data_IF_215437186722
#
_entry.id   IF_215437186722
#
_cell.length_a   1.000
_cell.length_b   1.000
_cell.length_c   1.000
_cell.angle_alpha   90.00
_cell.angle_beta   90.00
_cell.angle_gamma   90.00
#
_symmetry.space_group_name_H-M   'P 1'
#
loop_
_entity.id
_entity.type
_entity.pdbx_description
1 polymer ?
#
# COMPACT_ATOMS: atom_id res chain seq x y z
N UNK A 1 14.83 -7.95 -9.00
CA UNK A 1 14.14 -7.53 -8.02
C UNK A 1 14.05 -7.92 -6.74
N UNK A 2 14.74 -9.91 -6.75
CA UNK A 2 14.90 -10.17 -5.62
C UNK A 2 15.61 -9.15 -4.60
N UNK A 3 16.80 -9.21 -5.06
CA UNK A 3 18.21 -7.92 -4.59
C UNK A 3 17.28 -6.50 -4.24
N UNK A 4 16.37 -6.33 -4.73
CA UNK A 4 15.49 -4.64 -4.48
C UNK A 4 14.85 -4.90 -3.18
N UNK A 5 14.39 -6.16 -2.42
CA UNK A 5 13.51 -6.22 -1.82
C UNK A 5 14.74 -6.95 -0.65
N UNK A 6 15.51 -7.30 -0.79
CA UNK A 6 16.38 -8.14 0.38
C UNK A 6 17.59 -6.24 0.54
N UNK A 7 17.44 -5.48 -0.27
CA UNK A 7 17.94 -4.07 -0.08
C UNK A 7 16.95 -3.34 0.94
N UNK A 8 15.51 -3.42 0.35
CA UNK A 8 14.67 -2.72 1.67
C UNK A 8 14.16 -3.01 2.58
N UNK A 9 14.51 -4.29 2.90
CA UNK A 9 14.28 -5.26 4.06
C UNK A 9 15.60 -4.71 4.89
N UNK A 10 16.68 -4.73 4.41
CA UNK A 10 17.79 -4.51 4.94
C UNK A 10 18.18 -2.81 5.70
N UNK A 11 17.42 -1.80 4.75
CA UNK A 11 17.47 -0.80 5.52
C UNK A 11 16.53 -0.71 6.68
N UNK A 12 14.47 -1.22 6.23
CA UNK A 12 14.05 -0.85 7.09
C UNK A 12 14.04 -1.75 8.67
N UNK A 13 14.96 -2.77 8.26
CA UNK A 13 15.38 -3.70 9.78
C UNK A 13 16.39 -3.28 10.75
N UNK A 14 16.67 -1.79 10.09
CA UNK A 14 17.94 -1.23 11.37
C UNK A 14 17.17 -0.77 11.95
N UNK A 15 17.94 -0.72 13.35
CA UNK A 15 17.47 0.21 14.70
C UNK A 15 17.52 1.30 14.19
N UNK A 16 18.19 2.04 13.45
CA UNK A 16 18.62 3.59 13.39
C UNK A 16 17.43 3.57 12.05
N UNK A 17 16.70 3.01 11.25
CA UNK A 17 15.71 3.05 10.24
C UNK A 17 15.23 4.39 10.35
N UNK A 18 15.19 5.11 9.03
CA UNK A 18 14.63 6.73 9.23
C UNK A 18 14.32 7.03 7.40
N UNK A 19 13.65 7.68 7.12
CA UNK A 19 13.23 8.14 5.84
C UNK A 19 14.43 8.57 5.18
N UNK A 20 16.14 9.41 5.60
CA UNK A 20 16.47 9.62 5.37
C UNK A 20 17.73 8.52 4.76
N UNK A 21 17.33 7.35 5.58
CA UNK A 21 18.55 6.26 5.10
C UNK A 21 17.79 5.70 3.59
N UNK A 22 16.47 5.68 3.45
CA UNK A 22 15.49 5.34 2.30
C UNK A 22 16.09 6.17 1.10
N UNK A 23 15.72 7.50 1.87
CA UNK A 23 16.25 8.73 0.73
C UNK A 23 17.29 8.15 0.13
N UNK A 24 18.35 8.08 0.63
CA UNK A 24 19.73 7.90 0.21
C UNK A 24 20.18 6.98 -0.86
N UNK A 25 19.14 5.51 -0.35
CA UNK A 25 19.01 4.30 -0.93
C UNK A 25 18.40 4.92 -2.64
N UNK A 26 17.28 5.60 -2.63
CA UNK A 26 16.51 5.71 -4.30
C UNK A 26 17.22 7.66 -4.58
N UNK A 27 18.02 7.99 -4.04
CA UNK A 27 19.01 8.90 -4.54
C UNK A 27 20.15 8.08 -5.68
N UNK A 28 20.57 7.03 -5.14
CA UNK A 28 21.34 6.45 -5.91
C UNK A 28 20.92 5.71 -6.93
N UNK A 29 19.59 5.77 -7.55
CA UNK A 29 18.57 5.97 -8.86
C UNK A 29 18.57 7.38 -9.59
N UNK A 30 19.34 7.96 -8.65
CA UNK A 30 18.47 9.47 -9.26
C UNK A 30 16.90 10.02 -9.38
N UNK A 31 16.62 9.03 -7.94
CA UNK A 31 14.99 9.52 -7.75
C UNK A 31 14.86 10.74 -6.91
N UNK A 32 14.43 11.62 -7.02
CA UNK A 32 14.17 12.91 -6.61
C UNK A 32 13.06 12.08 -5.15
N UNK A 33 13.51 12.08 -3.51
CA UNK A 33 12.82 11.74 -3.02
C UNK A 33 12.67 12.46 -1.29
N UNK A 34 11.29 13.00 -1.27
CA UNK A 34 11.11 14.06 0.26
C UNK A 34 10.85 13.44 1.37
N UNK A 35 11.51 14.15 2.30
CA UNK A 35 11.38 13.29 3.77
C UNK A 35 10.87 14.49 4.24
N UNK A 36 9.15 13.81 5.30
CA UNK A 36 9.16 14.28 6.34
C UNK A 36 8.73 13.86 7.78
N UNK A 37 9.50 14.33 8.45
CA UNK A 37 8.89 14.01 9.92
C UNK A 37 8.07 14.16 10.54
N UNK A 38 7.04 13.57 10.96
CA UNK A 38 5.75 14.45 11.81
C UNK A 38 6.08 13.71 13.31
N UNK A 39 5.57 14.28 14.07
CA UNK A 39 6.33 14.17 15.78
C UNK A 39 4.47 14.67 16.63
N UNK A 40 5.14 13.61 17.44
CA UNK A 40 3.38 13.58 18.14
C UNK A 40 3.78 13.35 19.58
N UNK A 41 2.58 13.01 20.40
CA UNK A 41 3.33 12.54 21.92
C UNK A 41 3.18 10.86 22.06
N UNK A 42 2.96 10.56 20.96
CA UNK A 42 2.85 8.92 20.99
C UNK A 42 4.08 8.31 20.18
N UNK A 43 4.89 9.27 19.30
CA UNK A 43 6.42 8.82 19.26
C UNK A 43 6.70 9.70 17.71
N UNK A 44 7.72 9.60 16.90
CA UNK A 44 7.50 10.27 15.35
C UNK A 44 7.55 9.10 14.30
N UNK A 45 7.30 9.60 13.29
CA UNK A 45 7.90 9.18 11.98
C UNK A 45 8.30 9.70 10.48
N UNK A 46 9.15 9.22 9.73
CA UNK A 46 9.23 10.25 8.24
C UNK A 46 8.44 9.45 7.60
N UNK A 47 7.28 10.38 6.81
CA UNK A 47 6.79 9.81 6.08
C UNK A 47 7.92 10.18 4.17
N UNK A 48 8.32 9.45 3.65
CA UNK A 48 8.93 9.14 1.95
C UNK A 48 7.79 8.90 1.27
N UNK A 49 8.43 10.39 0.23
CA UNK A 49 7.58 10.56 -0.60
C UNK A 49 8.53 10.37 -2.27
N UNK A 50 8.60 9.42 -3.11
CA UNK A 50 9.45 9.58 -4.04
C UNK A 50 8.87 9.33 -5.50
N UNK A 51 8.93 10.38 -6.53
CA UNK A 51 8.52 9.63 -8.16
C UNK A 51 9.36 9.08 -9.06
N UNK A 52 9.14 8.13 -9.49
CA UNK A 52 9.77 7.75 -10.62
C UNK A 52 9.01 8.02 -11.79
N UNK A 53 10.46 8.97 -12.38
CA UNK A 53 9.30 9.48 -13.93
C UNK A 53 9.29 8.91 -15.17
N UNK A 54 8.00 9.06 -15.85
CA UNK A 54 7.96 8.37 -17.12
C UNK A 54 8.21 9.18 -18.33
N UNK A 55 7.92 8.77 -19.43
CA UNK A 55 8.13 9.39 -20.65
C UNK A 55 7.57 10.55 -21.37
N UNK A 56 6.39 10.81 -20.89
CA UNK A 56 5.23 11.07 -21.03
C UNK A 56 4.11 11.62 -19.72
N UNK A 57 4.17 12.82 -19.58
CA UNK A 57 3.40 13.04 -18.34
C UNK A 57 2.24 13.01 -18.67
N UNK A 58 1.51 12.67 -19.89
CA UNK A 58 0.33 13.24 -19.93
C UNK A 58 -0.66 11.90 -20.13
N UNK A 59 0.70 10.88 -19.70
CA UNK A 59 0.27 8.93 -20.01
C UNK A 59 -0.33 9.35 -17.75
N UNK A 60 -1.50 8.14 -17.59
CA UNK A 60 -2.09 7.47 -16.27
C UNK A 60 -0.97 7.75 -14.93
N UNK A 61 -0.69 8.37 -14.07
CA UNK A 61 0.05 8.07 -13.01
C UNK A 61 -0.74 7.27 -11.80
N UNK A 62 0.75 6.10 -11.73
CA UNK A 62 0.29 4.93 -10.74
C UNK A 62 1.05 5.88 -9.44
N UNK A 63 -0.24 5.38 -8.51
CA UNK A 63 0.04 6.10 -7.03
C UNK A 63 0.57 4.64 -5.83
N UNK A 64 0.99 4.24 -5.70
CA UNK A 64 1.64 2.85 -4.68
C UNK A 64 1.94 3.58 -3.17
N UNK A 65 1.05 2.86 -2.42
CA UNK A 65 1.36 3.19 -0.98
C UNK A 65 1.67 2.17 -0.40
N UNK A 66 2.68 2.02 0.52
CA UNK A 66 3.25 0.85 1.43
C UNK A 66 2.37 1.48 2.50
N UNK A 67 1.37 1.00 3.08
CA UNK A 67 0.69 1.05 4.29
C UNK A 67 0.98 0.08 5.13
N UNK A 68 1.34 0.53 6.18
CA UNK A 68 1.82 0.06 7.87
C UNK A 68 0.77 0.72 9.16
N UNK A 69 1.34 0.01 10.42
CA UNK A 69 1.45 1.07 11.83
C UNK A 69 2.75 1.04 11.77
N UNK A 70 3.80 0.11 11.33
CA UNK A 70 5.33 0.96 12.14
C UNK A 70 6.19 0.08 11.29
N UNK A 71 7.59 0.02 10.84
CA UNK A 71 8.56 -1.10 10.35
C UNK A 71 9.06 -1.97 11.60
N UNK A 72 8.72 -1.42 12.69
CA UNK A 72 8.99 -2.28 14.15
C UNK A 72 8.86 -1.59 14.90
N UNK A 73 8.45 -2.38 16.14
CA UNK A 73 7.92 -1.71 17.24
C UNK A 73 9.16 -2.04 18.63
N UNK A 74 10.50 -1.68 18.31
CA UNK A 74 11.51 -1.45 19.37
C UNK A 74 11.06 -0.21 20.35
N UNK A 75 11.49 -0.75 21.66
CA UNK A 75 12.61 -1.70 22.24
C UNK A 75 11.72 -3.12 22.36
N UNK A 76 10.14 -3.55 22.43
CA UNK A 76 9.58 -4.56 22.79
C UNK A 76 9.71 -5.79 21.85
N UNK A 77 9.98 -5.28 20.49
CA UNK A 77 9.86 -6.25 19.24
C UNK A 77 11.60 -5.96 18.70
N UNK A 78 12.47 -7.00 18.32
CA UNK A 78 13.37 -6.96 17.81
C UNK A 78 13.42 -6.83 16.44
N UNK A 79 13.69 -5.96 15.61
CA UNK A 79 13.99 -6.35 13.83
C UNK A 79 12.78 -5.70 13.19
N UNK A 80 12.72 -6.44 11.99
CA UNK A 80 11.24 -5.81 11.60
C UNK A 80 9.67 -6.33 11.89
N UNK A 81 8.86 -5.86 11.82
CA UNK A 81 7.57 -6.27 11.95
C UNK A 81 6.44 -7.11 10.97
N UNK A 82 5.27 -7.66 11.72
CA UNK A 82 4.20 -8.29 10.17
C UNK A 82 4.19 -7.02 9.16
N UNK A 83 3.89 -6.06 10.18
CA UNK A 83 3.25 -4.69 9.28
C UNK A 83 3.89 -3.82 8.22
N UNK A 84 5.54 -4.03 8.49
CA UNK A 84 6.80 -3.71 7.34
C UNK A 84 6.94 -4.01 6.33
N UNK A 85 5.84 -5.12 5.89
CA UNK A 85 5.57 -5.60 4.40
C UNK A 85 5.09 -4.60 3.48
N UNK A 86 4.12 -3.77 3.97
CA UNK A 86 3.73 -2.48 2.98
C UNK A 86 4.75 -1.96 2.33
N UNK A 87 5.34 -1.07 3.25
CA UNK A 87 6.70 -0.14 3.14
C UNK A 87 7.88 -1.02 2.64
N UNK A 88 8.44 -1.99 2.83
CA UNK A 88 8.78 -3.30 1.89
C UNK A 88 8.92 -3.53 0.84
N UNK A 89 7.63 -3.84 0.65
CA UNK A 89 7.10 -3.81 -0.99
C UNK A 89 7.41 -2.36 -1.75
N UNK A 90 6.54 -1.23 -0.99
CA UNK A 90 6.49 0.29 -1.84
C UNK A 90 8.24 0.23 -1.99
N UNK A 91 8.82 0.28 -1.06
CA UNK A 91 10.55 0.81 -1.16
C UNK A 91 10.97 -0.18 -2.53
N UNK A 92 10.97 -1.59 -2.12
CA UNK A 92 11.18 -2.21 -3.19
C UNK A 92 10.75 -2.30 -4.93
N UNK A 93 9.68 -1.48 -4.91
CA UNK A 93 9.14 -1.29 -5.85
C UNK A 93 9.73 0.23 -6.59
N UNK A 94 10.15 1.03 -5.94
CA UNK A 94 11.06 2.31 -6.05
C UNK A 94 12.24 1.96 -6.65
N UNK A 95 12.81 1.63 -6.08
CA UNK A 95 14.32 0.83 -6.07
C UNK A 95 14.23 -0.01 -7.37
N UNK A 96 13.50 -0.77 -7.41
CA UNK A 96 13.17 -1.57 -9.10
C UNK A 96 13.10 -0.59 -10.15
N UNK A 97 12.01 0.17 -10.17
CA UNK A 97 11.35 1.02 -10.93
C UNK A 97 12.69 1.82 -11.39
N UNK A 98 13.12 2.46 -10.28
CA UNK A 98 14.26 3.32 -10.02
C UNK A 98 15.57 2.90 -11.31
N UNK A 99 15.82 1.71 -10.73
CA UNK A 99 17.37 0.77 -11.66
C UNK A 99 16.93 1.04 -13.22
N UNK A 100 15.34 -0.16 -13.31
CA UNK A 100 14.82 0.47 -14.71
C UNK A 100 15.57 1.22 -15.64
N UNK A 101 14.67 2.20 -15.00
CA UNK A 101 14.77 3.84 -15.59
C UNK A 101 16.79 3.98 -15.71
N UNK A 102 16.98 4.09 -14.45
CA UNK A 102 18.65 3.85 -15.23
C UNK A 102 19.21 3.73 -15.77
N UNK A 103 18.64 1.90 -16.32
CA UNK A 103 19.41 1.30 -17.34
C UNK A 103 18.55 1.72 -18.60
N UNK A 104 17.49 2.25 -19.17
CA UNK A 104 16.65 2.72 -20.47
C UNK A 104 15.32 2.45 -20.43
N UNK A 105 15.23 1.46 -19.55
CA UNK A 105 13.69 1.54 -19.39
C UNK A 105 13.01 2.07 -18.72
N UNK A 106 12.26 3.20 -19.50
CA UNK A 106 11.11 3.93 -18.77
C UNK A 106 10.13 3.84 -19.08
N UNK A 107 9.20 3.92 -18.30
CA UNK A 107 8.00 3.90 -18.06
C UNK A 107 6.63 4.90 -18.81
N UNK A 108 5.50 4.52 -19.08
CA UNK A 108 4.95 5.67 -20.28
C UNK A 108 4.74 6.52 -19.52
N UNK A 109 4.09 6.49 -18.01
CA UNK A 109 3.31 8.00 -17.36
C UNK A 109 4.09 7.27 -15.70
N UNK A 110 3.98 8.59 -15.00
CA UNK A 110 4.72 8.51 -13.85
C UNK A 110 4.43 7.36 -12.53
N UNK A 111 5.38 7.30 -11.77
CA UNK A 111 4.52 5.70 -10.68
C UNK A 111 4.71 7.18 -9.40
N UNK A 112 4.16 7.27 -8.45
CA UNK A 112 4.44 7.98 -6.97
C UNK A 112 4.35 7.27 -6.21
N UNK A 113 5.68 7.03 -5.63
CA UNK A 113 5.22 5.79 -4.30
C UNK A 113 5.69 6.75 -2.97
N UNK A 114 4.47 6.13 -1.83
CA UNK A 114 4.85 6.96 -0.55
C UNK A 114 4.59 5.58 0.36
N UNK A 115 5.34 6.11 1.53
CA UNK A 115 5.04 5.31 2.70
C UNK A 115 5.65 5.76 3.92
N UNK A 116 5.96 5.21 5.16
CA UNK A 116 6.68 5.83 6.38
C UNK A 116 7.45 4.81 7.01
N UNK A 117 8.36 5.47 7.70
CA UNK A 117 9.10 4.97 8.40
C UNK A 117 9.26 5.25 9.67
N UNK A 118 8.77 4.06 10.69
CA UNK A 118 8.72 3.93 12.22
C UNK A 118 9.57 2.96 12.71
N UNK A 119 10.84 3.09 13.57
CA UNK A 119 11.62 1.81 13.76
C UNK A 119 10.79 1.28 15.34
N UNK A 120 10.56 1.99 16.22
CA UNK A 120 10.06 1.86 17.84
C UNK A 120 8.35 2.15 17.66
N UNK A 121 7.11 2.17 16.74
CA UNK A 121 6.02 2.16 16.56
C UNK A 121 5.60 1.38 18.22
N UNK A 122 4.24 2.33 18.71
CA UNK A 122 3.69 1.78 19.48
C UNK A 122 2.46 0.62 19.57
N UNK A 123 2.78 0.00 20.59
CA UNK A 123 1.82 -1.67 20.65
C UNK A 123 1.10 -1.04 21.77
N UNK A 124 -0.50 -1.76 21.64
CA UNK A 124 -1.02 -1.70 22.53
C UNK A 124 -2.07 -3.69 22.69
N UNK A 125 -2.35 -4.12 24.14
CA UNK A 125 -3.08 -4.94 24.36
C UNK A 125 -4.58 -5.25 23.32
N UNK A 126 -4.76 -6.49 22.21
CA UNK A 126 -5.99 -6.44 21.64
C UNK A 126 -5.81 -7.85 21.17
N UNK A 127 -7.21 -8.26 20.96
CA UNK A 127 -7.55 -9.77 20.19
C UNK A 127 -8.07 -10.28 18.71
N UNK A 128 -7.80 -11.15 18.62
CA UNK A 128 -6.74 -11.81 18.60
C UNK A 128 -5.72 -11.85 18.96
N UNK A 129 -4.72 -10.84 18.52
CA UNK A 129 -3.21 -10.74 18.41
C UNK A 129 -3.08 -9.08 19.56
N UNK A 130 -2.24 -9.04 19.64
CA UNK A 130 -1.85 -7.32 19.93
C UNK A 130 -1.88 -6.40 18.81
N UNK A 131 -2.28 -5.25 18.87
CA UNK A 131 -2.09 -4.09 17.97
C UNK A 131 -0.92 -3.23 17.75
N UNK A 132 -0.94 -3.30 16.56
CA UNK A 132 0.53 -2.13 16.07
C UNK A 132 -0.27 -1.10 15.88
N UNK A 133 0.27 -0.16 16.26
CA UNK A 133 -0.37 1.50 16.72
C UNK A 133 0.60 2.05 15.65
N UNK A 134 0.73 3.34 15.37
CA UNK A 134 1.34 4.38 14.77
C UNK A 134 1.22 5.67 15.26
N UNK A 135 2.71 6.32 15.08
CA UNK A 135 2.76 7.29 16.18
C UNK A 135 2.10 8.66 15.75
N UNK A 136 1.04 8.31 14.54
CA UNK A 136 0.32 9.31 14.00
C UNK A 136 -1.08 8.58 13.21
N UNK A 137 -2.09 9.36 13.62
CA UNK A 137 -3.82 9.43 12.80
C UNK A 137 -3.76 8.90 11.45
N UNK A 138 -4.58 8.02 11.02
CA UNK A 138 -4.85 7.75 9.28
C UNK A 138 -5.48 8.96 8.95
N UNK A 139 -5.80 10.00 9.51
CA UNK A 139 -5.99 11.24 8.19
C UNK A 139 -4.14 11.78 8.03
N UNK A 140 -3.69 11.70 8.86
CA UNK A 140 -2.21 12.24 9.05
C UNK A 140 -1.30 11.39 8.04
N UNK A 141 -1.25 10.16 8.13
CA UNK A 141 -0.97 9.19 6.89
C UNK A 141 -1.75 9.74 5.67
N UNK A 142 -3.13 9.38 5.41
CA UNK A 142 -3.65 10.07 4.33
C UNK A 142 -2.88 11.01 3.63
N UNK A 143 -2.79 12.23 4.02
CA UNK A 143 -2.23 13.85 3.90
C UNK A 143 -0.95 13.77 3.04
N UNK A 144 -0.25 12.59 3.92
CA UNK A 144 1.51 12.59 3.36
C UNK A 144 1.24 11.46 2.92
N UNK A 145 0.50 10.40 2.37
CA UNK A 145 0.99 8.93 1.25
C UNK A 145 0.11 9.56 -0.24
N UNK A 146 -1.50 9.78 -0.14
CA UNK A 146 -2.35 10.11 -0.72
C UNK A 146 -1.97 11.39 -1.82
N UNK A 147 -1.29 11.19 -2.78
CA UNK A 147 -1.29 12.32 -4.00
C UNK A 147 -2.64 12.42 -4.76
N UNK A 148 -2.68 13.98 -5.05
CA UNK A 148 -3.86 14.41 -6.07
C UNK A 148 -3.53 14.12 -7.57
N UNK A 149 -2.24 13.82 -7.82
CA UNK A 149 -1.62 13.42 -9.28
C UNK A 149 -1.80 12.01 -9.43
N UNK A 150 -2.80 10.87 -8.40
CA UNK A 150 -2.90 9.79 -8.80
C UNK A 150 -3.95 9.37 -9.58
N UNK A 151 -3.85 8.86 -10.44
CA UNK A 151 -5.35 8.71 -11.45
C UNK A 151 -5.74 7.11 -11.07
N UNK A 152 -4.83 5.87 -9.95
CA UNK A 152 -5.25 5.15 -9.17
C UNK A 152 -4.18 4.84 -8.24
N UNK A 153 -4.71 3.99 -7.40
CA UNK A 153 -4.07 3.91 -6.20
C UNK A 153 -3.80 2.35 -6.23
N UNK A 154 -2.48 1.82 -5.77
CA UNK A 154 -2.27 0.49 -5.00
C UNK A 154 -1.52 0.45 -3.64
N UNK A 155 -2.79 0.05 -2.90
CA UNK A 155 -2.60 -0.20 -1.42
C UNK A 155 -1.79 -1.03 -0.62
N UNK A 156 -0.91 -1.52 -0.55
CA UNK A 156 0.16 -2.53 -0.74
C UNK A 156 -0.02 -2.31 1.40
N UNK A 157 -0.31 -3.54 2.28
CA UNK A 157 -0.74 -4.01 3.52
C UNK A 157 -0.63 -5.20 3.97
N UNK A 158 0.30 -5.24 5.45
CA UNK A 158 0.37 -6.95 5.62
C UNK A 158 -1.15 -7.31 6.45
N UNK A 159 -1.44 -7.61 5.57
CA UNK A 159 -2.88 -8.13 6.33
C UNK A 159 -3.50 -9.74 7.06
N UNK A 160 -2.25 -9.90 7.62
CA UNK A 160 -2.20 -10.94 8.54
C UNK A 160 -2.54 -11.34 10.00
N UNK A 161 -3.27 -10.24 10.04
CA UNK A 161 -4.21 -10.60 11.32
C UNK A 161 -5.41 -10.86 11.19
N UNK A 162 -5.99 -11.13 9.93
CA UNK A 162 -7.26 -11.62 9.70
C UNK A 162 -7.86 -13.15 9.86
N UNK A 163 -9.14 -13.51 9.83
CA UNK A 163 -9.18 -15.24 9.46
C UNK A 163 -10.34 -14.91 8.27
N UNK A 164 -10.31 -14.03 7.55
CA UNK A 164 -10.93 -13.92 6.53
C UNK A 164 -10.60 -14.22 5.06
N UNK A 165 -9.25 -14.16 4.92
CA UNK A 165 -8.03 -15.13 3.97
C UNK A 165 -7.10 -15.35 4.85
N UNK A 166 -7.10 -16.92 4.64
CA UNK A 166 -6.32 -17.81 5.04
C UNK A 166 -4.88 -18.51 4.32
N UNK A 167 -4.30 -17.83 3.14
CA UNK A 167 -4.04 -18.66 2.34
C UNK A 167 -2.50 -17.39 2.23
N UNK A 168 -1.45 -18.65 2.07
CA UNK A 168 0.11 -17.88 2.18
C UNK A 168 0.49 -17.09 0.41
N UNK A 169 1.01 -16.00 0.49
CA UNK A 169 1.11 -15.07 -0.60
C UNK A 169 0.35 -13.55 -0.68
N UNK A 170 -0.07 -13.02 -1.67
CA UNK A 170 -0.99 -11.79 -1.37
C UNK A 170 -2.07 -11.95 -2.27
N UNK A 171 -3.34 -11.08 -2.03
CA UNK A 171 -4.65 -11.41 -2.52
C UNK A 171 -4.85 -9.73 -2.81
N UNK A 172 -5.64 -9.57 -3.95
CA UNK A 172 -5.71 -8.19 -4.53
C UNK A 172 -7.69 -8.25 -3.72
N UNK A 173 -7.96 -6.68 -3.52
CA UNK A 173 -9.29 -6.54 -3.13
C UNK A 173 -9.51 -6.36 -4.53
N UNK A 174 -11.45 -5.95 -4.05
CA UNK A 174 -12.34 -5.33 -5.59
C UNK A 174 -11.59 -3.56 -5.22
N UNK A 175 -11.57 -3.11 -6.05
CA UNK A 175 -11.59 -1.67 -6.36
C UNK A 175 -12.59 -1.25 -5.57
N UNK A 176 -12.24 -0.48 -5.21
CA UNK A 176 -12.95 1.06 -4.32
C UNK A 176 -12.57 2.25 -4.91
N UNK A 177 -14.09 2.92 -5.30
CA UNK A 177 -13.63 4.57 -5.73
C UNK A 177 -15.12 5.33 -5.24
N UNK A 178 -14.73 5.81 -4.57
CA UNK A 178 -15.72 7.23 -4.38
C UNK A 178 -17.06 6.07 -3.22
N UNK A 179 -16.15 5.60 -2.02
CA UNK A 179 -17.15 4.74 -1.61
C UNK A 179 -18.29 3.47 -2.12
N UNK A 180 -17.95 3.43 -3.36
CA UNK A 180 -18.38 2.17 -4.18
C UNK A 180 -17.78 1.21 -4.13
N UNK A 181 -17.64 -0.45 -3.78
CA UNK A 181 -17.09 -1.37 -3.39
C UNK A 181 -17.25 -2.04 -5.29
N UNK A 182 -16.37 -2.08 -6.31
CA UNK A 182 -16.91 -2.20 -7.58
C UNK A 182 -16.12 -3.75 -7.96
N UNK A 183 -16.56 -4.43 -8.76
CA UNK A 183 -15.99 -5.59 -9.17
C UNK A 183 -14.63 -5.59 -9.22
N UNK A 184 -13.80 -6.74 -9.20
CA UNK A 184 -12.06 -6.86 -8.68
C UNK A 184 -12.17 -6.87 -10.35
N UNK A 185 -11.07 -5.93 -11.14
CA UNK A 185 -10.86 -5.60 -12.29
C UNK A 185 -10.39 -6.95 -13.09
N UNK A 186 -10.55 -7.10 -13.92
CA UNK A 186 -10.06 -8.48 -14.96
C UNK A 186 -8.66 -8.03 -15.31
N UNK A 187 -8.10 -6.71 -15.50
CA UNK A 187 -7.08 -6.80 -15.86
C UNK A 187 -6.03 -6.73 -14.80
N UNK A 188 -6.62 -6.54 -14.00
CA UNK A 188 -5.30 -6.71 -12.86
C UNK A 188 -5.80 -8.12 -12.29
N UNK A 189 -6.79 -8.96 -11.88
CA UNK A 189 -6.69 -10.14 -12.51
C UNK A 189 -5.53 -10.97 -13.24
N UNK A 190 -5.32 -10.57 -14.53
CA UNK A 190 -4.70 -11.20 -15.50
C UNK A 190 -2.79 -10.91 -15.17
N UNK A 191 -3.18 -9.54 -14.37
CA UNK A 191 -1.28 -9.60 -13.90
C UNK A 191 -1.11 -10.36 -12.73
N UNK A 192 -1.99 -10.54 -12.24
CA UNK A 192 -1.74 -11.58 -10.82
C UNK A 192 -1.25 -12.75 -11.42
N UNK A 193 -2.05 -13.39 -12.04
CA UNK A 193 -2.09 -14.53 -12.78
C UNK A 193 -0.70 -14.82 -13.71
N UNK A 194 -0.35 -13.45 -14.19
CA UNK A 194 1.10 -13.81 -15.10
C UNK A 194 1.90 -13.43 -14.40
N UNK A 195 2.08 -12.94 -13.25
CA UNK A 195 3.49 -11.86 -12.68
C UNK A 195 3.58 -13.52 -11.57
N UNK A 196 2.41 -14.11 -11.27
CA UNK A 196 2.87 -14.97 -10.35
C UNK A 196 2.38 -16.40 -10.60
N UNK A 197 2.44 -17.00 -11.92
CA UNK A 197 1.45 -18.34 -12.56
C UNK A 197 1.17 -19.06 -11.47
N UNK A 198 0.48 -18.23 -10.84
CA UNK A 198 -1.15 -18.96 -10.01
C UNK A 198 -2.27 -18.75 -10.37
N UNK A 199 -3.61 -19.20 -10.27
CA UNK A 199 -4.69 -18.35 -10.00
C UNK A 199 -5.02 -17.39 -9.50
N UNK A 200 -5.51 -16.29 -9.64
CA UNK A 200 -6.09 -15.33 -8.77
C UNK A 200 -6.27 -14.91 -7.65
N UNK A 201 -5.83 -14.50 -6.70
CA UNK A 201 -6.07 -14.69 -5.22
C UNK A 201 -6.86 -12.85 -4.89
N UNK A 202 -8.23 -13.23 -3.82
CA UNK A 202 -8.65 -11.96 -3.99
C UNK A 202 -9.58 -11.92 -2.45
N UNK A 203 -9.09 -10.74 -1.77
CA UNK A 203 -9.90 -10.63 -0.46
C UNK A 203 -10.89 -9.99 -0.57
N UNK A 204 -12.10 -10.75 0.06
CA UNK A 204 -13.66 -10.37 0.24
C UNK A 204 -13.32 -8.92 1.05
N UNK A 205 -14.05 -7.89 1.02
CA UNK A 205 -14.35 -6.79 1.86
C UNK A 205 -15.79 -6.66 1.95
N UNK A 206 -16.58 -6.06 3.28
CA UNK A 206 -17.12 -5.45 3.72
C UNK A 206 -17.45 -4.06 3.49
N UNK A 207 -18.50 -3.35 3.59
CA UNK A 207 -18.92 -1.94 3.79
C UNK A 207 -18.11 -1.28 4.91
N UNK A 208 -17.72 -1.85 5.91
CA UNK A 208 -16.84 -1.21 7.19
C UNK A 208 -15.72 -0.77 6.55
N UNK A 209 -14.97 -1.39 6.09
CA UNK A 209 -13.57 -1.43 5.53
C UNK A 209 -13.55 -0.64 4.49
N UNK A 210 -13.81 -0.29 3.82
CA UNK A 210 -14.27 1.42 3.01
C UNK A 210 -14.13 2.84 3.87
N UNK A 211 -14.82 2.34 5.07
CA UNK A 211 -14.83 3.46 5.52
C UNK A 211 -13.73 4.07 6.23
N UNK A 212 -13.52 5.65 6.81
CA UNK A 212 -12.44 6.21 7.70
C UNK A 212 -12.23 5.26 9.05
N UNK A 213 -11.31 5.14 9.54
CA UNK A 213 -10.55 5.13 10.70
C UNK A 213 -10.87 6.23 11.53
N UNK A 214 -11.71 5.78 13.39
CA UNK A 214 -11.70 6.92 13.58
C UNK A 214 -14.00 6.91 13.76
N UNK A 215 -14.27 6.03 13.02
CA UNK A 215 -15.71 5.92 13.80
C UNK A 215 -16.64 5.15 14.12
N UNK A 216 -15.15 4.59 14.80
CA UNK A 216 -15.89 3.25 15.88
C UNK A 216 -16.50 1.86 15.89
N UNK A 217 -15.67 1.80 13.97
CA UNK A 217 -16.30 0.30 13.38
C UNK A 217 -15.23 -0.27 13.49
N UNK A 218 -15.36 -1.70 13.14
CA UNK A 218 -14.41 -2.51 12.99
C UNK A 218 -13.90 -2.52 11.24
N UNK A 219 -12.42 -2.87 11.05
CA UNK A 219 -12.05 -3.09 9.68
C UNK A 219 -11.39 -4.39 9.47
N UNK A 220 -11.05 -4.62 8.64
CA UNK A 220 -10.04 -5.88 8.50
C UNK A 220 -8.91 -5.47 8.73
N UNK A 221 -8.29 -4.19 8.31
CA UNK A 221 -6.74 -3.46 8.79
C UNK A 221 -7.16 -2.14 7.84
N UNK A 222 -5.98 -1.05 7.52
CA UNK A 222 -5.58 -0.09 7.46
C UNK A 222 -5.21 -0.21 5.30
N UNK A 223 -5.50 -1.18 4.98
CA UNK A 223 -5.11 -1.39 3.38
C UNK A 223 -5.80 -0.50 2.29
N UNK A 224 -7.65 -0.15 2.97
CA UNK A 224 -8.50 0.22 2.33
C UNK A 224 -8.81 2.15 2.65
N UNK A 225 -7.85 2.64 3.27
CA UNK A 225 -8.05 3.53 4.32
C UNK A 225 -7.45 4.95 3.30
N UNK A 226 -6.52 4.74 2.24
CA UNK A 226 -6.39 5.68 1.40
C UNK A 226 -7.88 5.88 0.23
N UNK A 227 -8.39 4.97 0.02
CA UNK A 227 -9.65 5.48 -0.26
C UNK A 227 -10.88 6.04 -0.35
N UNK A 228 -10.62 6.72 1.10
CA UNK A 228 -11.50 7.66 2.38
C UNK A 228 -10.96 9.12 1.78
N UNK A 229 -9.53 9.55 1.20
CA UNK A 229 -9.31 10.74 0.81
C UNK A 229 -9.09 10.67 -0.49
N UNK A 230 -9.26 9.82 -1.60
CA UNK A 230 -9.09 10.35 -3.05
C UNK A 230 -10.24 9.97 -3.38
N UNK A 231 -10.57 10.06 -4.77
CA UNK A 231 -11.78 9.65 -5.59
C UNK A 231 -11.39 9.15 -7.11
N UNK A 232 -9.97 8.88 -7.14
CA UNK A 232 -9.33 7.66 -7.64
C UNK A 232 -9.30 6.39 -7.01
N UNK A 233 -9.73 5.55 -8.31
CA UNK A 233 -9.67 4.24 -7.82
C UNK A 233 -8.65 3.71 -6.60
N UNK A 234 -9.02 2.92 -6.20
CA UNK A 234 -8.20 2.22 -5.02
C UNK A 234 -8.29 0.46 -4.72
N UNK A 235 -6.84 -0.19 -5.01
CA UNK A 235 -6.88 -1.48 -4.87
C UNK A 235 -6.00 -1.62 -4.13
N UNK A 236 -6.29 -2.61 -2.92
CA UNK A 236 -5.23 -3.09 -1.78
C UNK A 236 -4.76 -4.16 -2.17
N UNK A 237 -3.59 -4.66 -2.42
CA UNK A 237 -2.01 -5.17 -2.29
C UNK A 237 -2.20 -5.97 -0.70
N UNK A 238 -3.36 -7.40 -0.43
CA UNK A 238 -3.11 -7.72 0.58
C UNK A 238 -1.83 -9.13 1.14
N UNK A 239 -0.66 -8.76 1.87
CA UNK A 239 -0.02 -10.00 2.08
C UNK A 239 -0.78 -10.34 3.01
N UNK A 240 -0.41 -12.03 3.07
CA UNK A 240 -1.03 -13.11 3.86
C UNK A 240 -0.88 -14.03 4.36
N UNK A 241 -1.19 -14.63 5.55
CA UNK A 241 -0.78 -15.83 6.17
C UNK A 241 -2.02 -17.00 5.97
N UNK A 242 -1.53 -18.00 6.70
CA UNK A 242 -2.07 -19.18 6.62
C UNK A 242 -3.14 -19.18 8.23
N UNK A 243 -2.29 -18.48 9.08
CA UNK A 243 -2.59 -18.00 10.65
C UNK A 243 -2.74 -16.36 11.08
N UNK A 244 -3.75 -16.25 11.68
CA UNK A 244 -3.73 -14.96 12.57
C UNK A 244 -2.07 -14.52 12.63
N UNK A 245 -1.15 -13.50 12.46
CA UNK A 245 -0.52 -12.96 12.99
C UNK A 245 -0.38 -11.48 13.40
N UNK A 246 -0.07 -11.25 14.26
CA UNK A 246 0.18 -9.49 15.26
C UNK A 246 1.33 -8.87 13.69
N UNK A 247 0.41 -7.60 13.99
CA UNK A 247 0.97 -6.62 13.25
C UNK A 247 2.51 -6.24 13.91
N UNK A 248 2.81 -6.22 15.21
CA UNK A 248 4.09 -6.62 15.94
C UNK A 248 4.61 -7.99 15.81
N UNK A 249 4.15 -9.08 15.35
CA UNK A 249 5.18 -10.02 15.06
C UNK A 249 6.27 -10.27 14.25
N UNK A 250 7.35 -10.10 15.00
CA UNK A 250 8.34 -10.66 14.37
C UNK A 250 9.20 -11.66 13.31
N UNK A 251 10.08 -12.05 12.77
CA UNK A 251 10.06 -13.47 11.69
C UNK A 251 8.68 -13.70 10.53
N UNK A 252 7.78 -12.73 10.54
CA UNK A 252 6.95 -13.04 9.27
C UNK A 252 6.92 -11.87 8.21
N UNK A 253 7.60 -11.47 7.66
CA UNK A 253 8.13 -11.16 6.30
C UNK A 253 8.42 -12.12 5.46
N UNK A 254 7.27 -12.46 4.82
CA UNK A 254 7.74 -13.65 4.28
C UNK A 254 8.29 -13.57 2.26
N UNK A 255 9.30 -13.40 2.16
CA UNK A 255 10.26 -12.48 1.22
C UNK A 255 10.18 -13.15 0.01
N UNK A 256 9.37 -14.12 -0.22
CA UNK A 256 8.81 -14.75 -1.93
C UNK A 256 7.93 -14.22 -2.03
N UNK A 257 6.73 -13.94 -0.90
CA UNK A 257 5.69 -13.41 -1.14
C UNK A 257 5.48 -12.24 -1.05
N UNK A 258 6.52 -11.35 -0.57
CA UNK A 258 6.63 -9.79 -0.73
C UNK A 258 7.65 -9.72 -2.26
N UNK A 259 8.36 -10.89 -2.85
CA UNK A 259 8.81 -10.49 -4.29
C UNK A 259 7.51 -10.46 -5.53
N UNK A 260 6.44 -11.93 -4.97
CA UNK A 260 5.58 -11.85 -6.05
C UNK A 260 4.70 -10.71 -5.91
N UNK A 261 4.42 -10.20 -4.61
CA UNK A 261 3.27 -9.30 -4.60
C UNK A 261 4.32 -7.67 -5.12
N UNK A 262 5.62 -7.30 -4.93
CA UNK A 262 6.61 -6.70 -6.08
C UNK A 262 6.18 -6.44 -7.09
N UNK A 263 6.59 -8.13 -7.97
CA UNK A 263 6.20 -8.17 -9.15
C UNK A 263 4.96 -7.73 -9.57
N UNK A 264 4.01 -7.98 -9.43
CA UNK A 264 2.60 -7.33 -9.35
C UNK A 264 2.13 -5.67 -9.47
N UNK A 265 2.90 -5.39 -8.28
CA UNK A 265 2.50 -3.74 -8.64
C UNK A 265 3.35 -3.51 -9.50
N UNK A 266 4.71 -4.01 -9.83
CA UNK A 266 5.78 -3.46 -11.02
C UNK A 266 5.00 -3.52 -12.12
N UNK A 267 4.37 -4.95 -12.76
CA UNK A 267 3.70 -4.62 -14.02
C UNK A 267 2.39 -4.27 -13.70
N UNK A 268 1.82 -4.23 -12.60
CA UNK A 268 0.69 -3.07 -12.80
C UNK A 268 1.00 -1.81 -13.11
N UNK A 269 1.97 -0.98 -12.42
CA UNK A 269 2.72 0.25 -12.98
C UNK A 269 2.73 0.26 -14.52
N UNK A 270 3.44 -0.74 -14.99
CA UNK A 270 3.55 -0.79 -16.63
C UNK A 270 2.50 -0.84 -17.76
N UNK A 271 1.26 -1.55 -16.96
CA UNK A 271 0.17 -1.61 -17.80
C UNK A 271 -0.52 -0.51 -17.67
N UNK A 272 -0.71 -0.29 -16.42
CA UNK A 272 -1.60 1.15 -16.09
C UNK A 272 -1.21 2.53 -16.76
N UNK A 273 -0.10 2.22 -16.57
CA UNK A 273 0.65 3.91 -17.53
C UNK A 273 0.68 3.79 -18.98
N UNK A 274 0.78 2.36 -19.43
CA UNK A 274 0.46 2.48 -20.87
C UNK A 274 -1.07 2.09 -21.34
N UNK A 275 -1.91 2.43 -20.44
CA UNK A 275 -3.58 2.51 -20.80
C UNK A 275 -3.63 1.18 -21.35
N UNK A 276 -3.21 -0.06 -20.71
CA UNK A 276 -3.26 -1.69 -21.33
C UNK A 276 -4.25 -1.99 -19.96
N UNK A 277 -4.36 -1.60 -18.71
CA UNK A 277 -4.97 -1.94 -17.70
C UNK A 277 -5.65 -1.09 -17.13
N UNK A 278 -6.81 -0.88 -16.52
CA UNK A 278 -7.93 -0.35 -15.79
C UNK A 278 -7.99 -1.11 -14.93
N UNK A 279 -8.57 -0.15 -13.59
CA UNK A 279 -8.63 -0.74 -11.85
C UNK A 279 -10.35 -0.30 -12.28
N UNK A 280 -11.07 -0.37 -12.90
CA UNK A 280 -12.48 -0.21 -12.60
C UNK A 280 -13.04 -0.13 -14.42
N UNK A 281 -14.19 -0.56 -14.91
CA UNK A 281 -15.28 -0.34 -15.54
C UNK A 281 -16.10 0.88 -15.43
N UNK A 282 -15.38 1.98 -16.33
CA UNK A 282 -16.09 3.09 -16.12
C UNK A 282 -17.67 3.13 -16.59
N UNK A 283 -18.01 2.31 -17.82
CA UNK A 283 -19.41 2.42 -18.13
C UNK A 283 -20.11 1.69 -17.23
N UNK A 284 -19.80 0.75 -16.62
CA UNK A 284 -20.64 -0.10 -15.11
C UNK A 284 -20.35 1.22 -13.89
N UNK A 285 -19.32 1.82 -13.51
CA UNK A 285 -19.34 2.70 -12.69
C UNK A 285 -20.42 4.10 -12.88
N UNK A 286 -20.41 4.51 -14.15
CA UNK A 286 -21.60 5.42 -14.17
C UNK A 286 -22.96 4.99 -14.29
N UNK A 287 -22.97 3.90 -14.78
CA UNK A 287 -24.25 3.05 -14.65
C UNK A 287 -24.77 2.81 -13.51
N UNK A 288 -23.62 2.61 -11.98
CA UNK A 288 -24.11 2.30 -10.75
C UNK A 288 -25.01 3.30 -10.09
N UNK A 289 -23.59 4.45 -10.51
CA UNK A 289 -23.93 5.73 -9.64
C UNK A 289 -25.13 6.62 -10.11
N UNK A 290 -26.01 6.08 -11.63
CA UNK A 290 -27.02 6.62 -12.15
C UNK A 290 -28.03 5.83 -11.59
N UNK A 291 -28.01 4.91 -11.25
CA UNK A 291 -28.68 3.71 -10.64
C UNK A 291 -29.23 4.34 -8.96
N UNK A 292 -28.15 4.61 -8.27
CA UNK A 292 -28.38 4.21 -6.85
C UNK A 292 -27.56 5.69 -6.37
N UNK A 293 -26.79 6.62 -6.97
CA UNK A 293 -26.62 7.50 -6.50
C UNK A 293 -25.23 7.49 -5.90
N UNK A 294 -24.72 8.61 -5.23
CA UNK A 294 -23.36 8.49 -4.66
C UNK A 294 -23.39 7.71 -3.27
N UNK A 295 -21.98 7.24 -3.02
CA UNK A 295 -21.70 6.57 -1.83
C UNK A 295 -20.80 7.42 -1.33
N UNK A 296 -20.13 8.32 -2.08
CA UNK A 296 -19.21 9.10 -1.30
C UNK A 296 -19.51 9.47 0.21
N UNK A 297 -20.96 9.87 1.07
CA UNK A 297 -20.37 9.42 2.33
C UNK A 297 -20.32 8.53 3.11
N UNK A 298 -19.78 6.97 2.64
CA UNK A 298 -19.02 6.32 3.07
C UNK A 298 -17.35 6.37 3.33
N UNK A 299 -17.33 7.67 2.79
CA UNK A 299 -15.74 7.98 2.94
C UNK A 299 -15.53 9.32 3.83
N UNK A 300 -16.54 9.54 4.46
CA UNK A 300 -16.52 10.73 5.88
C UNK A 300 -17.21 9.16 6.97
N UNK A 301 -16.71 10.10 8.28
CA UNK A 301 -17.00 9.78 9.23
C UNK A 301 -18.33 9.33 10.00
N UNK A 302 -19.33 9.80 8.74
CA UNK A 302 -20.75 9.76 8.97
C UNK A 302 -21.59 10.77 9.09
N UNK A 303 -20.70 12.04 9.24
CA UNK A 303 -21.23 13.04 9.14
C UNK A 303 -21.38 13.81 7.54
N UNK A 304 -22.41 13.99 7.16
CA UNK A 304 -22.61 15.08 6.09
C UNK A 304 -22.20 14.64 4.73
N UNK A 305 -22.98 14.75 3.49
CA UNK A 305 -21.85 15.14 2.05
C UNK A 305 -22.24 16.54 1.63
#
# INVERSE_FOLDING_TARGET
>A
MFDKIQQAYDILSRPDADGELVRDALETYGLDTEVTTISTDEGSTDFVKTVVPGADRDAPTLGVIGRLGGVAARPAELGPVSDADGAIVALAVALHLGEMRARGDVLAGDVRIATHVCPDAPTSPHDPVPFMGSPVDTSTMNEHEVDEEMDAVVSVDATKGNRVHCERGFAITPTVKEGWVLKVSDSLLDIQERSTGRPPSTLTLTMQDITPYGNDVHHINSILQPATATDAPVVGVATTSVSPVPGCGTGANYLTDLLDATGFVVETAKDFTRGRASFYDETEYDRLTSLYGSMGRLQTLGEGV
#
